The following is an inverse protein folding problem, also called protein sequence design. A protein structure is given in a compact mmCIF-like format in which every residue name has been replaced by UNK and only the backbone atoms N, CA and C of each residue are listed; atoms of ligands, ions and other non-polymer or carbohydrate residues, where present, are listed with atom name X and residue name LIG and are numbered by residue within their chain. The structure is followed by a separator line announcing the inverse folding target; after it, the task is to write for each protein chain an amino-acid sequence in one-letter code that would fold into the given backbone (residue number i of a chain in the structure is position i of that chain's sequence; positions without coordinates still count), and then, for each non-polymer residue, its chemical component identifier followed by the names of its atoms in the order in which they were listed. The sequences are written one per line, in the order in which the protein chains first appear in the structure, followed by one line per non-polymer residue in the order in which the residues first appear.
data_IF_191099894126
#
_entry.id   IF_191099894126
#
_cell.length_a   1.000
_cell.length_b   1.000
_cell.length_c   1.000
_cell.angle_alpha   90.00
_cell.angle_beta   90.00
_cell.angle_gamma   90.00
#
_symmetry.space_group_name_H-M   'P 1'
#
loop_
_entity.id
_entity.type
_entity.pdbx_description
1 polymer ?
#
# COMPACT_ATOMS: atom_id res chain seq x y z
N UNK A 1 -18.56 19.13 3.06
CA UNK A 1 -17.40 18.89 3.12
C UNK A 1 -16.38 19.95 4.01
N UNK A 2 -15.78 20.96 3.15
CA UNK A 2 -14.55 21.52 3.54
C UNK A 2 -14.83 22.27 5.02
N UNK A 3 -16.13 22.97 5.19
CA UNK A 3 -16.75 23.46 6.06
C UNK A 3 -16.51 22.77 7.14
N UNK A 4 -16.81 21.45 7.02
CA UNK A 4 -17.08 20.64 8.62
C UNK A 4 -16.18 20.46 9.43
N UNK A 5 -16.55 21.24 10.74
CA UNK A 5 -15.92 21.58 11.90
C UNK A 5 -15.03 19.66 12.22
N UNK A 6 -13.84 19.76 12.63
CA UNK A 6 -13.49 18.86 12.91
C UNK A 6 -13.47 18.53 14.57
N UNK A 7 -13.32 19.75 15.47
CA UNK A 7 -14.20 19.59 16.85
C UNK A 7 -15.07 20.51 16.93
N UNK A 8 -15.23 21.11 18.30
CA UNK A 8 -15.98 22.15 18.74
C UNK A 8 -15.41 23.55 19.01
N UNK A 9 -14.44 24.26 18.76
CA UNK A 9 -13.71 24.86 18.53
C UNK A 9 -12.92 25.22 17.48
N UNK A 10 -12.76 24.58 16.44
CA UNK A 10 -11.77 24.76 15.33
C UNK A 10 -11.73 24.24 14.66
N UNK A 11 -10.94 24.31 13.46
CA UNK A 11 -9.81 24.17 11.98
C UNK A 11 -11.32 23.14 11.46
N UNK A 12 -11.66 23.40 10.05
CA UNK A 12 -12.74 23.10 9.18
C UNK A 12 -11.45 21.39 8.37
N UNK A 13 -12.17 20.64 8.22
CA UNK A 13 -11.83 19.76 7.66
C UNK A 13 -10.57 20.27 6.48
N UNK A 14 -10.63 21.19 5.23
CA UNK A 14 -10.25 21.91 4.46
C UNK A 14 -8.88 22.09 5.36
N UNK A 15 -9.06 23.09 6.34
CA UNK A 15 -8.06 23.29 7.08
C UNK A 15 -6.85 22.20 7.63
N UNK A 16 -7.45 21.18 7.92
CA UNK A 16 -6.94 20.00 8.36
C UNK A 16 -6.37 19.61 6.86
N UNK A 17 -7.03 19.57 5.89
CA UNK A 17 -6.13 18.64 4.71
C UNK A 17 -4.79 19.54 4.36
N UNK A 18 -5.01 20.67 4.33
CA UNK A 18 -4.28 21.71 4.15
C UNK A 18 -2.74 21.97 4.82
N UNK A 19 -2.89 21.73 6.16
CA UNK A 19 -2.31 22.08 7.17
C UNK A 19 -1.35 20.15 7.17
N UNK A 20 -1.81 18.98 6.50
CA UNK A 20 -1.34 17.85 6.42
C UNK A 20 -0.32 18.27 5.60
N UNK A 21 -1.01 18.58 4.24
CA UNK A 21 0.40 18.90 3.16
C UNK A 21 1.37 19.89 3.33
N UNK A 22 1.08 21.15 3.71
CA UNK A 22 1.82 21.86 3.93
C UNK A 22 3.21 21.63 5.49
N UNK A 23 2.43 20.77 6.14
CA UNK A 23 3.56 20.15 7.25
C UNK A 23 4.63 19.18 6.53
N UNK A 24 4.02 18.39 5.45
CA UNK A 24 4.94 17.70 4.79
C UNK A 24 5.82 18.22 3.53
N UNK A 25 5.53 19.73 3.29
CA UNK A 25 6.45 20.33 2.71
C UNK A 25 7.38 20.74 3.37
N UNK A 26 6.74 21.46 4.47
CA UNK A 26 8.04 22.20 5.22
C UNK A 26 8.88 21.38 6.34
N UNK A 27 8.40 20.13 6.32
CA UNK A 27 8.98 18.99 6.78
C UNK A 27 8.45 18.86 8.66
N UNK A 28 8.17 17.94 9.25
CA UNK A 28 7.87 17.66 10.47
C UNK A 28 8.72 17.47 11.08
N UNK A 29 9.31 17.42 13.02
CA UNK A 29 9.96 17.78 14.08
C UNK A 29 10.31 16.35 13.31
N UNK A 30 9.41 15.11 13.27
CA UNK A 30 10.25 13.61 13.20
C UNK A 30 10.96 12.72 11.77
N UNK A 31 10.96 14.06 11.05
CA UNK A 31 12.17 14.35 9.69
C UNK A 31 11.28 14.07 8.68
N UNK A 32 9.99 13.60 8.55
CA UNK A 32 9.18 13.92 7.34
C UNK A 32 9.01 14.79 6.63
N UNK A 33 9.02 14.49 5.09
CA UNK A 33 9.81 16.05 4.05
C UNK A 33 9.67 15.80 3.46
N UNK A 34 8.58 16.72 2.25
CA UNK A 34 8.76 16.30 0.87
C UNK A 34 10.48 16.94 0.12
N UNK A 35 10.90 16.19 -0.79
CA UNK A 35 11.75 16.39 -1.76
C UNK A 35 11.67 17.88 -2.55
N UNK A 36 11.63 18.79 -2.95
CA UNK A 36 11.38 19.60 -3.68
C UNK A 36 11.46 19.29 -5.13
N UNK A 37 12.40 18.53 -5.29
CA UNK A 37 13.04 18.10 -6.56
C UNK A 37 11.97 17.33 -7.23
N UNK A 38 11.51 16.61 -6.56
CA UNK A 38 10.67 15.59 -6.85
C UNK A 38 9.40 15.30 -6.57
N UNK A 39 9.10 16.27 -5.54
CA UNK A 39 7.65 16.02 -5.06
C UNK A 39 7.07 15.17 -4.13
N UNK A 40 8.06 14.15 -3.75
CA UNK A 40 7.92 12.97 -3.44
C UNK A 40 8.12 13.04 -1.70
N UNK A 41 7.62 12.38 -0.66
CA UNK A 41 7.47 12.11 0.56
C UNK A 41 8.17 11.56 1.37
N UNK A 42 9.71 11.91 1.91
CA UNK A 42 10.49 10.76 2.32
C UNK A 42 10.00 11.02 4.02
N UNK A 43 10.07 9.23 4.61
CA UNK A 43 9.64 8.84 5.36
C UNK A 43 10.62 8.33 6.43
N UNK A 44 10.80 8.56 7.56
CA UNK A 44 11.79 8.00 8.28
C UNK A 44 11.46 6.69 8.68
N UNK A 45 12.45 5.87 9.13
CA UNK A 45 12.04 4.19 9.97
C UNK A 45 11.04 4.06 10.54
N UNK A 46 10.16 3.32 10.32
CA UNK A 46 8.64 2.51 11.31
C UNK A 46 7.56 3.95 11.57
N UNK A 47 7.52 4.81 10.17
CA UNK A 47 6.49 5.38 9.76
C UNK A 47 5.65 4.74 8.49
N UNK A 48 5.81 3.69 8.57
CA UNK A 48 4.91 2.96 7.79
C UNK A 48 3.98 1.95 8.76
N UNK A 49 3.17 1.08 7.85
CA UNK A 49 2.12 0.16 8.26
C UNK A 49 3.09 -1.05 8.55
N UNK A 50 4.36 -1.13 7.78
CA UNK A 50 5.36 -2.12 8.01
C UNK A 50 6.28 -1.86 9.24
N UNK A 51 5.98 -1.96 10.59
CA UNK A 51 6.64 -0.77 11.37
C UNK A 51 7.52 -1.34 12.59
N UNK A 52 7.44 -3.07 12.35
CA UNK A 52 8.18 -3.89 13.37
C UNK A 52 9.44 -3.47 13.43
N UNK A 53 9.76 -2.90 14.96
CA UNK A 53 10.70 -2.37 15.73
C UNK A 53 11.20 -3.29 16.55
N UNK A 54 12.51 -3.39 16.88
CA UNK A 54 13.45 -4.00 18.31
C UNK A 54 13.50 -5.40 18.37
N UNK A 55 13.90 -6.24 16.90
CA UNK A 55 14.31 -5.64 15.78
C UNK A 55 13.73 -4.69 14.58
N UNK A 56 14.32 -3.91 14.23
CA UNK A 56 13.81 -3.85 12.58
C UNK A 56 13.68 -4.76 11.84
N UNK A 57 12.41 -4.99 11.69
CA UNK A 57 12.18 -6.14 10.65
C UNK A 57 12.05 -5.54 9.03
N UNK A 58 11.60 -4.90 8.81
CA UNK A 58 11.17 -3.92 7.67
C UNK A 58 11.73 -2.63 7.65
N UNK A 59 12.64 -2.41 7.44
CA UNK A 59 13.44 -0.89 6.91
C UNK A 59 13.11 -0.31 6.27
N UNK A 60 12.25 0.90 5.96
CA UNK A 60 11.61 1.66 4.91
C UNK A 60 12.07 3.04 5.04
N UNK A 61 13.27 3.09 5.43
CA UNK A 61 13.38 4.85 5.22
C UNK A 61 13.77 5.19 3.45
N UNK A 62 13.21 6.27 3.72
CA UNK A 62 13.29 7.16 2.38
C UNK A 62 11.75 7.28 1.56
N UNK A 63 11.68 6.74 0.52
CA UNK A 63 10.58 6.86 -0.25
C UNK A 63 9.58 5.84 -0.08
N UNK A 64 8.76 5.69 0.49
CA UNK A 64 7.82 4.26 0.86
C UNK A 64 6.06 4.57 -0.42
N UNK A 65 6.50 3.43 -1.07
CA UNK A 65 5.40 3.54 -2.55
C UNK A 65 3.96 4.11 -1.99
N UNK A 66 3.47 3.38 -0.94
CA UNK A 66 2.02 3.72 -0.65
C UNK A 66 1.95 5.16 -0.11
N UNK A 67 3.35 6.05 0.45
CA UNK A 67 3.28 7.15 1.37
C UNK A 67 3.20 8.04 0.05
N UNK A 68 3.61 7.74 -1.00
CA UNK A 68 3.78 8.38 -2.27
C UNK A 68 2.69 9.01 -3.60
N UNK A 69 1.59 7.56 -3.25
CA UNK A 69 0.27 7.14 -3.51
C UNK A 69 -0.25 8.08 -3.02
N UNK A 70 -0.57 7.81 -1.61
CA UNK A 70 -1.67 8.68 -0.79
C UNK A 70 -1.65 10.04 -0.55
N UNK A 71 -0.27 10.44 -0.45
CA UNK A 71 0.22 12.14 -1.41
C UNK A 71 0.00 12.62 -2.20
N UNK A 72 0.08 12.08 -3.27
CA UNK A 72 -0.17 12.05 -4.62
C UNK A 72 -1.79 12.46 -4.65
N UNK A 73 -2.60 11.32 -4.07
CA UNK A 73 -4.09 11.53 -3.93
C UNK A 73 -4.80 13.01 -3.11
N UNK A 74 -3.99 13.05 -2.37
CA UNK A 74 -4.37 13.97 -1.50
C UNK A 74 -3.93 15.47 -2.40
N UNK A 75 -2.59 15.73 -2.68
CA UNK A 75 -2.69 16.91 -3.63
C UNK A 75 -3.95 16.95 -4.52
N UNK A 76 -3.49 16.16 -5.48
CA UNK A 76 -5.44 15.81 -6.10
C UNK A 76 -6.67 16.37 -5.76
N UNK A 77 -6.64 15.83 -4.31
CA UNK A 77 -8.04 16.03 -3.60
C UNK A 77 -8.03 17.79 -3.14
N UNK A 78 -6.53 18.12 -2.64
CA UNK A 78 -6.54 19.64 -2.43
C UNK A 78 -7.23 20.43 -3.34
N UNK A 79 -6.58 20.08 -4.68
CA UNK A 79 -6.75 20.65 -6.39
C UNK A 79 -8.39 20.83 -6.77
N UNK A 80 -8.79 19.56 -6.06
CA UNK A 80 -9.90 19.62 -6.82
C UNK A 80 -11.00 20.42 -5.35
N UNK A 81 -10.60 20.49 -4.14
CA UNK A 81 -11.53 21.54 -3.43
C UNK A 81 -11.25 23.07 -3.74
N UNK A 82 -10.94 22.82 -4.42
CA UNK A 82 -9.94 24.33 -4.84
C UNK A 82 -9.19 25.37 -3.43
N UNK A 83 -8.83 24.77 -2.43
CA UNK A 83 -7.80 25.33 -1.49
C UNK A 83 -7.33 25.88 -1.91
N UNK A 84 -6.63 26.99 -0.90
CA UNK A 84 -5.42 27.75 -1.83
C UNK A 84 -4.17 26.94 -1.76
N UNK A 85 -3.47 27.36 -2.82
CA UNK A 85 -2.35 26.95 -2.87
C UNK A 85 -1.40 27.98 -2.05
N UNK A 86 0.24 27.42 -2.19
CA UNK A 86 1.06 28.06 -0.79
C UNK A 86 1.65 28.34 -2.03
N UNK A 87 2.97 28.03 -2.54
CA UNK A 87 4.13 28.14 -3.19
C UNK A 87 4.14 27.97 -4.73
N UNK A 88 3.27 26.50 -4.96
CA UNK A 88 3.66 25.90 -5.96
C UNK A 88 1.76 25.68 -5.87
N UNK A 89 0.84 25.52 -7.33
CA UNK A 89 -0.45 25.22 -7.33
C UNK A 89 -0.69 22.99 -6.65
N UNK A 90 -1.67 23.15 -6.25
CA UNK A 90 -1.85 21.55 -6.20
C UNK A 90 -1.42 20.82 -7.26
N UNK A 91 -1.96 21.41 -7.95
CA UNK A 91 -2.40 20.59 -9.76
C UNK A 91 -0.77 20.46 -9.93
N UNK A 92 0.00 21.32 -10.02
CA UNK A 92 2.00 21.20 -10.64
C UNK A 92 2.45 20.29 -9.55
N UNK A 93 2.22 20.39 -8.29
CA UNK A 93 2.30 19.76 -6.87
C UNK A 93 2.47 18.21 -7.69
N UNK A 94 1.02 17.89 -7.41
CA UNK A 94 0.66 16.77 -8.09
C UNK A 94 1.31 16.26 -9.11
N UNK A 95 1.55 17.20 -10.12
CA UNK A 95 2.02 16.20 -11.62
C UNK A 95 3.20 16.34 -11.63
N UNK A 96 4.19 17.10 -10.54
CA UNK A 96 5.19 16.88 -10.29
C UNK A 96 5.71 15.33 -9.31
N UNK A 97 5.11 15.01 -8.35
CA UNK A 97 4.73 13.74 -7.61
C UNK A 97 4.26 12.86 -8.52
N UNK A 98 3.59 12.45 -9.14
CA UNK A 98 3.37 11.48 -10.38
C UNK A 98 4.15 11.11 -11.13
N UNK A 99 4.97 12.17 -12.15
CA UNK A 99 5.73 12.15 -12.92
C UNK A 99 6.99 11.29 -12.30
N UNK A 100 7.36 12.00 -11.35
CA UNK A 100 8.73 11.04 -10.45
C UNK A 100 8.39 9.98 -9.97
N UNK A 101 6.97 9.91 -9.29
CA UNK A 101 6.43 8.22 -8.97
C UNK A 101 6.63 7.28 -10.21
N UNK A 102 6.54 7.69 -11.30
CA UNK A 102 7.16 6.64 -12.74
C UNK A 102 8.27 6.86 -12.67
N UNK A 103 8.94 7.62 -12.82
CA UNK A 103 10.55 7.71 -13.61
C UNK A 103 11.48 6.89 -12.47
N UNK A 104 10.69 6.47 -10.98
CA UNK A 104 11.57 6.07 -9.95
C UNK A 104 11.34 5.19 -9.74
N UNK A 105 10.47 4.71 -9.81
CA UNK A 105 9.47 3.37 -8.85
C UNK A 105 9.41 2.27 -10.26
N UNK A 106 9.36 2.67 -11.06
CA UNK A 106 9.42 1.51 -12.37
C UNK A 106 10.06 0.72 -12.48
N UNK A 107 10.53 -0.56 -12.24
CA UNK A 107 11.51 -1.59 -12.36
C UNK A 107 11.34 -2.28 -13.62
N UNK A 108 11.90 -1.99 -14.55
CA UNK A 108 11.19 -2.30 -16.11
C UNK A 108 11.64 -3.74 -16.06
N UNK A 109 12.90 -4.35 -15.73
CA UNK A 109 13.50 -5.24 -15.97
C UNK A 109 13.15 -6.62 -14.65
N UNK A 110 12.42 -6.07 -14.00
CA UNK A 110 10.98 -6.89 -12.97
C UNK A 110 9.62 -6.79 -13.24
N UNK A 111 9.39 -5.88 -13.98
CA UNK A 111 8.06 -5.86 -13.98
C UNK A 111 6.97 -5.22 -12.94
N UNK A 112 7.22 -4.68 -12.00
CA UNK A 112 6.54 -4.25 -10.91
C UNK A 112 7.24 -2.46 -10.34
N UNK A 113 6.28 -1.84 -9.98
CA UNK A 113 6.99 -0.51 -9.13
C UNK A 113 7.68 -1.50 -7.41
N UNK A 114 8.94 0.07 -7.73
CA UNK A 114 9.88 -0.58 -6.36
C UNK A 114 9.09 -0.25 -4.62
N UNK A 115 9.36 -0.82 -3.67
CA UNK A 115 8.57 -1.03 -2.58
C UNK A 115 8.87 0.58 -2.10
N UNK A 116 10.05 0.60 -2.41
CA UNK A 116 10.59 2.54 -1.61
C UNK A 116 12.05 2.10 -2.22
N UNK A 117 11.95 3.46 -2.60
CA UNK A 117 13.47 4.38 -2.80
C UNK A 117 13.97 4.46 -1.38
N UNK A 118 15.18 3.91 -1.16
CA UNK A 118 15.66 3.79 0.21
C UNK A 118 16.48 5.11 0.09
N UNK A 119 16.68 5.58 1.17
CA UNK A 119 17.20 7.21 1.55
C UNK A 119 17.81 7.50 2.38
N UNK A 120 18.94 8.50 2.78
CA UNK A 120 19.08 8.88 4.05
C UNK A 120 18.33 10.03 4.69
N UNK A 121 18.09 10.41 5.74
CA UNK A 121 17.56 11.70 6.15
C UNK A 121 18.23 12.51 5.51
N UNK A 122 17.56 13.82 4.36
CA UNK A 122 18.11 15.00 3.40
C UNK A 122 18.71 14.31 2.41
N UNK A 123 18.70 13.16 1.66
CA UNK A 123 18.80 12.35 0.46
C UNK A 123 17.58 12.83 -0.36
N UNK A 124 18.34 13.62 -1.74
CA UNK A 124 17.17 13.65 -2.81
C UNK A 124 16.77 12.53 -3.32
N UNK A 125 15.57 12.00 -3.68
CA UNK A 125 15.28 11.01 -4.67
C UNK A 125 16.50 10.80 -5.71
N UNK A 126 16.67 11.58 -7.15
CA UNK A 126 17.46 11.35 -7.31
C UNK A 126 18.77 10.47 -7.54
N UNK A 127 18.94 10.66 -5.97
CA UNK A 127 20.28 9.69 -5.20
C UNK A 127 19.84 8.59 -4.42
N UNK A 128 18.62 8.47 -4.33
CA UNK A 128 18.03 7.26 -3.99
C UNK A 128 17.92 5.97 -4.33
N UNK A 129 18.37 4.26 -3.72
CA UNK A 129 18.08 3.33 -4.16
C UNK A 129 17.37 2.75 -4.27
N UNK A 130 16.48 2.37 -5.45
CA UNK A 130 14.99 1.60 -5.66
C UNK A 130 15.01 0.26 -5.19
N UNK A 131 14.56 -0.57 -4.31
CA UNK A 131 14.38 -1.61 -2.98
C UNK A 131 13.36 -2.62 -4.39
N UNK A 132 14.24 -3.75 -4.77
CA UNK A 132 13.05 -4.39 -5.58
C UNK A 132 12.60 -5.25 -5.47
N UNK A 133 12.40 -5.37 -4.05
CA UNK A 133 11.37 -6.28 -3.08
C UNK A 133 9.93 -6.53 -3.86
N UNK A 134 9.04 -7.25 -4.48
CA UNK A 134 7.59 -7.43 -4.46
C UNK A 134 6.74 -7.59 -3.08
N UNK A 135 6.90 -6.09 -2.69
CA UNK A 135 5.78 -6.64 -1.74
C UNK A 135 4.18 -5.64 -1.91
N UNK A 136 3.53 -5.75 -1.08
CA UNK A 136 1.82 -5.72 -1.49
C UNK A 136 1.58 -4.17 -1.56
N UNK A 137 2.47 -3.27 -0.95
CA UNK A 137 2.76 -1.91 -1.34
C UNK A 137 2.71 -1.21 -2.91
N UNK A 138 3.28 -2.50 -3.58
CA UNK A 138 3.49 -1.36 -5.04
C UNK A 138 1.75 -1.61 -5.58
N UNK A 139 1.24 -2.48 -5.26
CA UNK A 139 -0.36 -2.55 -5.53
C UNK A 139 -1.54 -0.80 -5.02
N UNK A 140 -0.86 -0.24 -4.27
CA UNK A 140 -0.91 1.43 -4.09
C UNK A 140 -1.56 2.31 -5.04
N UNK A 141 -0.70 2.52 -5.63
CA UNK A 141 -0.64 3.69 -6.82
C UNK A 141 -1.74 2.61 -7.87
N UNK A 142 -1.94 1.32 -8.01
CA UNK A 142 -3.14 0.99 -9.06
C UNK A 142 -4.21 0.83 -8.51
N UNK A 143 -3.85 0.80 -7.00
CA UNK A 143 -5.85 0.18 -6.51
C UNK A 143 -6.06 2.32 -6.40
N UNK A 144 -4.91 3.30 -5.95
CA UNK A 144 -5.50 4.27 -5.65
C UNK A 144 -5.70 5.20 -7.15
N UNK A 145 -5.43 4.84 -8.10
CA UNK A 145 -5.96 5.02 -9.89
C UNK A 145 -4.58 6.13 -10.28
N UNK A 146 -3.37 5.72 -9.87
CA UNK A 146 -2.24 6.78 -10.34
C UNK A 146 -1.45 5.96 -11.17
N UNK A 147 -1.31 4.62 -11.36
CA UNK A 147 -0.72 3.89 -12.29
C UNK A 147 -1.98 3.22 -13.62
N UNK A 148 -1.79 3.03 -14.61
CA UNK A 148 -2.34 2.33 -15.39
C UNK A 148 -1.78 1.70 -16.86
N UNK A 149 -2.43 0.58 -17.48
CA UNK A 149 -2.08 0.34 -18.77
C UNK A 149 -0.91 -0.54 -18.41
N UNK A 150 0.44 -0.90 -19.03
CA UNK A 150 0.71 -2.17 -19.12
C UNK A 150 1.58 -2.05 -17.34
N UNK A 151 2.21 -0.92 -16.99
CA UNK A 151 2.79 -1.54 -15.82
C UNK A 151 1.82 -1.55 -14.53
N UNK A 152 0.76 -1.28 -14.97
CA UNK A 152 -0.17 -1.54 -13.77
C UNK A 152 -0.16 -3.32 -14.04
N UNK A 153 -0.86 -4.22 -15.09
CA UNK A 153 -1.14 -5.13 -15.32
C UNK A 153 0.14 -5.98 -15.02
N UNK A 154 1.48 -5.35 -15.22
CA UNK A 154 2.84 -6.54 -14.92
C UNK A 154 2.32 -6.57 -13.74
N UNK A 155 2.36 -5.25 -12.71
CA UNK A 155 2.69 -5.31 -11.12
C UNK A 155 1.73 -6.09 -10.49
N UNK A 156 0.24 -5.88 -11.19
CA UNK A 156 -1.24 -6.75 -10.53
C UNK A 156 -0.48 -8.26 -10.79
N UNK A 157 -0.27 -8.91 -12.28
CA UNK A 157 -0.08 -10.41 -12.49
C UNK A 157 1.40 -10.45 -11.50
N UNK A 158 2.42 -10.44 -11.11
CA UNK A 158 3.26 -10.42 -10.35
C UNK A 158 2.86 -10.37 -8.65
N UNK A 159 2.04 -9.77 -8.49
CA UNK A 159 1.75 -9.90 -7.08
C UNK A 159 0.59 -11.11 -7.06
N UNK A 160 -0.27 -10.74 -8.60
CA UNK A 160 -1.03 -12.44 -8.56
C UNK A 160 -0.14 -13.33 -8.07
N UNK A 161 0.59 -13.65 -8.77
CA UNK A 161 1.54 -14.86 -8.69
C UNK A 161 2.36 -15.60 -7.66
N UNK A 162 2.92 -14.35 -7.00
CA UNK A 162 3.51 -14.43 -5.63
C UNK A 162 3.33 -14.04 -4.72
N UNK A 163 1.86 -13.10 -4.41
CA UNK A 163 1.67 -12.49 -3.52
C UNK A 163 0.32 -13.72 -2.75
N UNK A 164 -0.44 -13.39 -3.69
CA UNK A 164 -1.66 -14.25 -3.26
C UNK A 164 -1.94 -15.24 -2.87
N UNK A 165 -2.32 -15.75 -1.24
CA UNK A 165 -2.60 -16.73 -0.76
C UNK A 165 -4.27 -16.36 -0.63
N UNK A 166 -5.01 -17.70 -0.21
CA UNK A 166 -6.76 -17.77 0.01
C UNK A 166 -6.97 -16.94 1.22
N UNK A 167 -7.47 -16.10 0.76
CA UNK A 167 -8.30 -15.00 1.86
C UNK A 167 -7.55 -13.55 1.99
N UNK A 168 -5.86 -13.92 1.53
CA UNK A 168 -4.87 -12.67 1.86
C UNK A 168 -4.24 -12.32 0.92
N UNK A 169 -2.95 -11.79 1.69
CA UNK A 169 -1.47 -11.57 0.53
C UNK A 169 -0.30 -11.37 1.39
N UNK A 170 0.76 -12.09 0.83
CA UNK A 170 1.81 -12.23 1.59
C UNK A 170 2.30 -10.69 1.21
N UNK A 171 2.85 -10.11 2.52
CA UNK A 171 3.36 -8.86 2.35
C UNK A 171 4.60 -8.77 2.58
N UNK A 172 5.36 -10.10 1.61
CA UNK A 172 7.01 -9.98 0.26
C UNK A 172 6.67 -11.33 -0.41
N UNK A 173 7.03 -11.12 -1.87
CA UNK A 173 7.17 -12.54 -2.52
C UNK A 173 8.55 -13.19 -1.85
N UNK A 174 8.24 -14.88 -2.44
CA UNK A 174 9.55 -15.49 -2.15
C UNK A 174 10.83 -15.48 -2.86
N UNK A 175 11.05 -14.08 -3.52
CA UNK A 175 12.03 -14.08 -4.51
C UNK A 175 13.31 -13.38 -3.71
N UNK A 176 14.34 -13.72 -4.92
CA UNK A 176 15.78 -12.52 -4.35
C UNK A 176 15.53 -11.35 -4.38
N UNK A 177 15.77 -10.13 -3.23
CA UNK A 177 15.91 -9.33 -3.47
C UNK A 177 16.99 -8.01 -3.86
N UNK A 178 17.08 -7.11 -4.13
CA UNK A 178 18.17 -6.29 -3.88
C UNK A 178 17.37 -4.71 -3.62
N UNK A 179 18.76 -3.90 -2.65
CA UNK A 179 19.49 -4.86 -2.46
C UNK A 179 19.07 -5.20 -1.31
N UNK A 180 20.30 -6.13 -0.41
CA UNK A 180 20.09 -7.12 0.31
C UNK A 180 18.88 -6.75 1.66
N UNK A 181 18.64 -7.56 2.35
CA UNK A 181 17.61 -6.59 3.65
C UNK A 181 18.17 -7.57 4.64
N UNK A 182 18.98 -7.10 5.66
CA UNK A 182 19.46 -7.74 6.57
C UNK A 182 19.20 -7.01 7.99
N UNK A 183 18.41 -8.56 8.70
CA UNK A 183 17.72 -8.22 9.94
C UNK A 183 18.63 -9.05 10.70
N UNK A 184 19.25 -7.85 12.11
CA UNK A 184 19.75 -8.04 12.85
C UNK A 184 19.29 -8.35 14.46
N UNK A 185 19.40 -8.90 15.33
CA UNK A 185 18.69 -9.37 16.52
C UNK A 185 19.25 -8.33 17.72
N UNK A 186 18.87 -8.38 18.65
CA UNK A 186 19.11 -6.97 20.04
C UNK A 186 20.73 -7.62 20.69
N UNK A 187 21.66 -8.33 19.94
CA UNK A 187 22.59 -8.64 19.77
C UNK A 187 23.64 -8.32 18.92
N UNK A 188 23.29 -8.36 18.03
CA UNK A 188 24.01 -7.16 16.19
C UNK A 188 24.33 -9.19 15.68
N UNK A 189 23.30 -10.07 16.39
CA UNK A 189 23.13 -10.89 14.90
C UNK A 189 22.23 -11.21 13.80
N UNK A 190 22.49 -11.47 12.39
CA UNK A 190 21.86 -11.39 11.53
C UNK A 190 21.33 -13.15 11.74
N UNK A 191 19.74 -12.63 11.20
CA UNK A 191 18.21 -13.62 12.02
C UNK A 191 17.85 -13.66 10.44
N UNK A 192 18.04 -13.60 9.37
CA UNK A 192 18.09 -13.89 8.12
C UNK A 192 19.18 -14.13 7.03
N UNK A 193 18.34 -14.46 5.56
CA UNK A 193 18.98 -14.67 4.32
C UNK A 193 18.91 -13.12 4.08
N UNK A 194 20.07 -11.84 3.88
CA UNK A 194 19.57 -10.82 3.73
C UNK A 194 19.31 -10.89 1.93
N UNK A 195 19.56 -11.80 0.88
CA UNK A 195 19.17 -11.78 -0.53
C UNK A 195 17.51 -12.62 -0.45
N UNK A 196 17.11 -13.19 0.44
CA UNK A 196 16.13 -14.20 0.69
C UNK A 196 15.44 -13.93 1.50
N UNK A 197 14.99 -12.66 1.88
CA UNK A 197 14.69 -12.12 2.97
C UNK A 197 13.19 -12.71 3.08
N UNK A 198 12.35 -13.83 2.82
CA UNK A 198 11.10 -14.57 2.91
C UNK A 198 11.10 -15.09 3.98
N UNK A 199 9.77 -15.06 4.64
CA UNK A 199 9.56 -15.55 6.03
C UNK A 199 8.28 -16.16 6.05
N UNK A 200 7.74 -17.00 5.52
CA UNK A 200 6.40 -17.46 5.82
C UNK A 200 5.72 -18.03 6.60
N UNK A 201 6.00 -18.63 7.34
CA UNK A 201 5.63 -18.39 8.46
C UNK A 201 5.91 -17.38 10.05
N UNK A 202 4.36 -16.92 10.59
CA UNK A 202 4.88 -16.81 11.55
C UNK A 202 4.94 -17.08 12.97
N UNK A 203 5.87 -17.70 13.42
CA UNK A 203 6.01 -18.49 14.86
C UNK A 203 7.06 -18.53 15.33
N UNK A 204 7.03 -19.16 16.49
CA UNK A 204 8.46 -19.29 17.21
C UNK A 204 8.53 -17.91 18.28
N UNK A 205 10.05 -17.54 18.53
CA UNK A 205 10.25 -16.79 19.16
C UNK A 205 9.81 -15.36 19.05
N UNK A 206 9.61 -14.36 19.82
CA UNK A 206 9.02 -12.83 19.57
C UNK A 206 10.05 -12.15 18.62
N UNK A 207 11.46 -11.95 18.99
CA UNK A 207 12.60 -11.12 18.88
C UNK A 207 13.20 -11.66 17.51
N UNK A 208 13.39 -12.99 17.54
CA UNK A 208 14.59 -14.01 16.38
C UNK A 208 13.19 -14.44 15.58
N UNK A 209 12.23 -14.70 15.38
CA UNK A 209 10.97 -15.43 14.48
C UNK A 209 10.25 -14.82 14.29
N UNK A 210 9.24 -14.14 15.33
CA UNK A 210 7.93 -13.50 14.73
C UNK A 210 8.13 -12.05 14.10
N UNK A 211 8.63 -11.49 15.06
CA UNK A 211 9.07 -10.05 14.48
C UNK A 211 9.46 -9.91 12.90
N UNK A 212 10.72 -10.64 12.78
CA UNK A 212 11.42 -10.99 11.56
C UNK A 212 10.31 -10.96 10.43
N UNK A 213 9.18 -11.86 10.44
CA UNK A 213 8.69 -12.25 9.88
C UNK A 213 6.85 -11.90 9.35
N UNK A 214 6.78 -10.76 10.58
CA UNK A 214 5.49 -10.44 10.84
C UNK A 214 5.26 -9.09 9.70
N UNK A 215 6.29 -8.79 8.69
CA UNK A 215 6.19 -8.17 7.47
C UNK A 215 6.89 -8.67 6.26
N UNK A 216 7.90 -9.57 6.33
CA UNK A 216 8.55 -10.32 5.35
C UNK A 216 7.99 -11.97 4.87
N UNK A 217 6.89 -11.96 4.97
CA UNK A 217 6.14 -13.25 4.11
C UNK A 217 4.71 -13.54 4.44
N UNK A 218 4.76 -13.20 5.69
CA UNK A 218 3.15 -13.19 6.49
C UNK A 218 2.05 -12.88 5.67
N UNK A 219 1.05 -13.55 5.52
CA UNK A 219 -0.33 -12.95 4.58
C UNK A 219 -0.84 -11.94 5.49
N UNK A 220 -1.18 -10.83 5.02
CA UNK A 220 -2.48 -9.94 5.46
C UNK A 220 -3.38 -10.24 4.90
N UNK A 221 -4.55 -9.94 5.64
CA UNK A 221 -6.00 -9.80 5.06
C UNK A 221 -6.53 -8.33 4.62
N UNK A 222 -5.88 -7.42 5.28
CA UNK A 222 -6.54 -5.86 5.32
C UNK A 222 -5.69 -5.49 3.30
N UNK A 223 -4.83 -5.68 3.31
CA UNK A 223 -3.82 -5.84 1.49
C UNK A 223 -4.84 -6.36 0.71
N UNK A 224 -5.50 -7.61 0.78
CA UNK A 224 -6.09 -8.66 0.29
C UNK A 224 -6.98 -8.22 -0.59
N UNK A 225 -8.37 -7.62 -0.30
CA UNK A 225 -9.09 -6.74 -0.89
C UNK A 225 -8.65 -5.39 -2.03
N UNK A 226 -7.55 -4.93 -1.70
CA UNK A 226 -6.97 -3.47 -2.43
C UNK A 226 -6.27 -4.45 -3.61
N UNK A 227 -5.60 -5.76 -3.68
CA UNK A 227 -5.23 -6.49 -5.17
C UNK A 227 -6.46 -6.75 -5.68
N UNK A 228 -7.67 -6.85 -5.06
CA UNK A 228 -8.73 -7.11 -5.78
C UNK A 228 -9.20 -5.66 -6.73
N UNK A 229 -9.40 -4.90 -5.86
CA UNK A 229 -9.78 -3.49 -6.22
C UNK A 229 -8.00 -3.39 -7.65
N UNK A 230 -7.04 -3.44 -7.37
CA UNK A 230 -6.12 -2.87 -8.26
C UNK A 230 -6.13 -3.83 -9.23
N UNK A 231 -6.49 -5.40 -9.59
CA UNK A 231 -7.03 -6.29 -10.59
C UNK A 231 -7.72 -5.49 -11.64
N UNK A 232 -9.00 -5.28 -10.99
CA UNK A 232 -10.32 -4.80 -11.41
C UNK A 232 -9.62 -3.18 -12.14
N UNK A 233 -9.11 -2.21 -11.76
CA UNK A 233 -8.25 -0.98 -12.22
C UNK A 233 -7.24 -1.06 -13.32
N UNK A 234 -6.46 -2.22 -13.18
CA UNK A 234 -5.73 -2.34 -14.46
C UNK A 234 -6.14 -3.07 -15.37
N UNK A 235 -6.93 -3.18 -15.43
CA UNK A 235 -7.84 -3.70 -16.76
C UNK A 235 -9.14 -3.01 -17.05
N UNK A 236 -9.35 -1.82 -16.31
CA UNK A 236 -10.26 -0.93 -16.67
C UNK A 236 -11.77 -0.78 -16.00
N UNK A 237 -11.39 -1.93 -15.42
CA UNK A 237 -12.96 -2.51 -14.76
C UNK A 237 -13.44 -3.25 -16.26
N UNK A 238 -12.97 -4.10 -17.10
CA UNK A 238 -13.78 -5.10 -18.01
C UNK A 238 -14.52 -6.04 -17.11
N UNK A 239 -15.51 -6.37 -17.23
CA UNK A 239 -16.37 -7.52 -17.11
C UNK A 239 -15.66 -8.64 -16.56
N UNK A 240 -14.85 -8.98 -17.09
CA UNK A 240 -13.84 -10.37 -17.04
C UNK A 240 -12.83 -10.10 -15.49
N UNK A 241 -12.22 -9.07 -15.72
CA UNK A 241 -11.40 -8.30 -14.35
C UNK A 241 -12.85 -8.34 -12.99
N UNK A 242 -13.36 -6.92 -13.49
CA UNK A 242 -14.01 -7.26 -11.87
C UNK A 242 -14.66 -8.88 -11.74
N UNK A 243 -14.90 -9.78 -12.74
CA UNK A 243 -15.24 -10.87 -11.99
C UNK A 243 -14.33 -12.05 -11.12
N UNK A 244 -13.26 -12.12 -12.25
CA UNK A 244 -12.05 -12.61 -11.67
C UNK A 244 -11.71 -11.80 -10.10
N UNK A 245 -11.81 -10.64 -9.71
CA UNK A 245 -11.64 -9.45 -8.32
C UNK A 245 -12.54 -10.07 -7.57
N UNK A 246 -14.11 -10.64 -7.83
CA UNK A 246 -14.62 -10.86 -7.43
C UNK A 246 -14.65 -12.04 -6.06
N UNK A 247 -13.72 -12.83 -7.27
CA UNK A 247 -13.73 -14.38 -7.22
C UNK A 247 -12.62 -14.34 -6.45
N UNK A 248 -11.33 -13.82 -6.30
CA UNK A 248 -10.42 -13.58 -5.54
C UNK A 248 -10.81 -12.93 -4.39
N UNK A 249 -11.70 -12.19 -4.32
CA UNK A 249 -12.10 -11.71 -2.75
C UNK A 249 -12.98 -12.49 -2.18
N UNK A 250 -13.84 -13.48 -2.85
CA UNK A 250 -14.72 -14.47 -2.45
C UNK A 250 -14.17 -15.47 -1.69
N UNK A 251 -12.80 -16.03 -1.30
CA UNK A 251 -11.99 -16.51 -0.92
C UNK A 251 -11.54 -16.19 0.72
N UNK A 252 -12.26 -14.93 0.94
CA UNK A 252 -12.29 -14.73 1.89
C UNK A 252 -13.13 -14.68 2.92
N UNK A 253 -13.98 -15.50 2.29
CA UNK A 253 -15.40 -16.85 3.24
C UNK A 253 -15.04 -17.24 3.91
N UNK A 254 -14.33 -18.29 3.71
CA UNK A 254 -13.50 -19.49 4.77
C UNK A 254 -13.05 -18.65 5.87
N UNK A 255 -12.34 -17.30 5.94
CA UNK A 255 -11.80 -16.74 7.15
C UNK A 255 -12.68 -16.10 7.55
N UNK A 256 -13.83 -15.58 7.51
CA UNK A 256 -15.19 -15.24 7.57
C UNK A 256 -15.81 -16.47 8.82
N UNK A 257 -15.81 -17.80 8.27
CA UNK A 257 -16.31 -18.84 8.51
C UNK A 257 -15.34 -19.54 9.39
N UNK A 258 -14.37 -19.45 9.66
CA UNK A 258 -13.41 -19.63 10.88
C UNK A 258 -12.49 -19.07 11.65
N UNK A 259 -12.37 -19.50 13.32
CA UNK A 259 -11.66 -18.70 13.76
C UNK A 259 -12.43 -17.20 14.81
N UNK A 260 -12.34 -16.37 14.59
CA UNK A 260 -13.47 -14.93 14.99
C UNK A 260 -14.41 -15.24 13.92
N UNK A 261 -16.16 -15.74 14.19
CA UNK A 261 -16.98 -15.58 13.28
C UNK A 261 -17.37 -14.32 12.88
N UNK A 262 -17.61 -13.92 11.62
CA UNK A 262 -18.02 -12.90 11.13
C UNK A 262 -16.95 -11.58 11.07
N UNK A 263 -15.52 -12.07 11.32
CA UNK A 263 -14.43 -11.15 11.14
C UNK A 263 -12.98 -11.53 10.72
N UNK A 264 -12.08 -10.79 10.04
CA UNK A 264 -11.51 -11.16 9.03
C UNK A 264 -10.09 -11.17 10.51
N UNK A 265 -9.14 -12.40 10.35
CA UNK A 265 -7.91 -12.19 11.27
C UNK A 265 -7.07 -11.18 10.90
N UNK A 266 -5.66 -10.74 11.66
CA UNK A 266 -4.99 -9.64 11.47
C UNK A 266 -3.71 -10.44 9.64
N UNK A 267 -3.64 -11.69 10.36
CA UNK A 267 -2.42 -12.95 9.44
C UNK A 267 -3.22 -14.32 9.58
N UNK A 268 -2.60 -14.54 8.47
CA UNK A 268 -2.09 -15.98 8.05
C UNK A 268 -0.49 -16.23 8.09
N UNK A 269 -0.40 -17.09 8.23
CA UNK A 269 1.27 -17.80 7.65
C UNK A 269 1.06 -17.49 5.99
N UNK A 270 1.95 -17.18 5.49
CA UNK A 270 2.46 -16.97 4.10
C UNK A 270 2.21 -18.13 3.01
N UNK A 271 3.06 -19.31 3.65
CA UNK A 271 3.23 -20.54 3.34
C UNK A 271 2.29 -21.53 4.06
N UNK A 272 1.58 -22.46 3.13
CA UNK A 272 0.76 -23.40 3.32
C UNK A 272 0.86 -24.06 4.57
N UNK A 273 -0.07 -24.49 5.49
CA UNK A 273 -1.30 -24.47 5.18
C UNK A 273 -2.26 -22.85 5.00
N UNK A 274 -1.32 -22.12 5.77
CA UNK A 274 -2.21 -20.59 5.94
C UNK A 274 -2.97 -20.69 6.87
N UNK A 275 -2.27 -20.99 8.00
CA UNK A 275 -2.46 -21.16 9.34
C UNK A 275 -2.86 -19.33 10.25
N UNK A 276 -4.20 -19.18 10.11
CA UNK A 276 -4.72 -18.17 11.22
C UNK A 276 -3.34 -17.79 12.66
N UNK A 277 -3.22 -16.39 12.25
CA UNK A 277 -1.91 -15.71 13.09
C UNK A 277 -2.51 -13.90 13.26
N UNK A 278 -2.09 -13.46 14.50
CA UNK A 278 -2.13 -12.25 15.42
C UNK A 278 -3.24 -12.28 16.30
N UNK A 279 -4.28 -11.04 15.92
CA UNK A 279 -5.02 -10.48 16.06
C UNK A 279 -6.30 -11.39 15.81
N UNK A 280 -7.43 -11.93 16.12
CA UNK A 280 -8.66 -13.07 15.88
C UNK A 280 -9.33 -12.01 14.80
N UNK A 281 -9.67 -10.74 14.83
CA UNK A 281 -10.63 -9.73 14.68
C UNK A 281 -10.04 -8.31 14.15
N UNK A 282 -10.27 -7.80 13.04
CA UNK A 282 -9.19 -6.67 12.56
C UNK A 282 -10.18 -5.94 11.88
N UNK A 283 -10.22 -4.92 12.18
CA UNK A 283 -11.31 -3.37 11.77
C UNK A 283 -11.13 -3.03 10.01
N UNK A 284 -9.83 -2.64 9.97
CA UNK A 284 -9.23 -2.56 8.89
C UNK A 284 -9.39 -3.42 7.67
N UNK A 285 -9.44 -4.97 8.11
CA UNK A 285 -9.44 -6.00 6.83
C UNK A 285 -10.59 -5.57 7.18
N UNK A 286 -11.83 -6.02 7.57
CA UNK A 286 -13.21 -6.19 7.55
C UNK A 286 -13.91 -4.79 6.61
N UNK A 287 -13.37 -3.63 7.02
CA UNK A 287 -13.94 -2.73 6.62
C UNK A 287 -13.28 -2.36 5.14
N UNK A 288 -12.27 -2.60 4.70
CA UNK A 288 -11.86 -2.65 3.49
C UNK A 288 -12.01 -3.88 2.26
N UNK A 289 -12.19 -5.26 2.76
CA UNK A 289 -13.07 -6.55 2.47
C UNK A 289 -14.35 -5.74 1.77
N UNK A 290 -14.81 -4.86 2.81
CA UNK A 290 -16.74 -4.38 2.80
C UNK A 290 -16.51 -3.68 1.59
N UNK A 291 -15.25 -2.24 1.30
CA UNK A 291 -15.49 -1.60 0.78
C UNK A 291 -15.42 -1.99 -0.74
N UNK A 292 -14.30 -2.66 -0.89
CA UNK A 292 -13.78 -3.32 -2.26
C UNK A 292 -15.42 -4.23 -2.62
N UNK A 293 -15.94 -4.99 -1.45
CA UNK A 293 -16.93 -5.39 -2.11
C UNK A 293 -18.24 -4.68 -2.85
N UNK A 294 -18.50 -3.61 -2.43
CA UNK A 294 -19.43 -2.76 -2.94
C UNK A 294 -19.21 -2.05 -3.90
N UNK A 295 -17.51 -1.83 -4.45
CA UNK A 295 -17.08 -0.64 -5.15
C UNK A 295 -17.49 -2.35 -6.52
N UNK A 296 -17.33 -3.23 -6.17
CA UNK A 296 -16.83 -4.06 -7.23
C UNK A 296 -18.37 -4.75 -7.86
N UNK A 297 -19.65 -4.51 -6.98
CA UNK A 297 -21.02 -4.72 -7.05
C UNK A 297 -21.21 -3.72 -7.91
N UNK A 298 -20.67 -2.24 -7.54
CA UNK A 298 -21.69 -1.35 -8.72
C UNK A 298 -21.07 -1.49 -9.94
N UNK A 299 -20.02 -2.10 -10.46
CA UNK A 299 -19.32 -2.36 -11.39
C UNK A 299 -20.04 -3.87 -12.52
N UNK A 300 -20.65 -3.98 -11.80
CA UNK A 300 -21.29 -5.64 -12.65
C UNK A 300 -22.44 -5.16 -13.21
N UNK A 301 -22.96 -4.35 -12.63
CA UNK A 301 -24.49 -3.60 -13.14
C UNK A 301 -24.18 -2.57 -14.33
N UNK A 302 -24.08 -3.50 -15.72
CA UNK A 302 -23.98 -2.30 -16.88
C UNK A 302 -25.02 -0.87 -16.99
N UNK A 303 -24.92 -0.05 -17.48
CA UNK A 303 -25.84 0.41 -17.72
C UNK A 303 -26.98 0.26 -17.96
N UNK A 304 -28.10 0.64 -17.39
CA UNK A 304 -29.51 -0.25 -17.49
C UNK A 304 -30.36 0.40 -18.85
N UNK A 305 -30.57 -0.46 -19.39
CA UNK A 305 -31.03 -0.33 -20.42
C UNK A 305 -32.79 0.39 -21.01
N UNK A 306 -32.59 1.07 -19.68
CA UNK A 306 -34.05 2.00 -20.15
C UNK A 306 -34.02 3.52 -19.56
N UNK A 307 -33.76 4.56 -20.59
CA UNK A 307 -35.17 5.59 -20.40
C UNK A 307 -34.94 5.90 -21.85
N UNK A 308 -35.67 5.22 -22.79
CA UNK A 308 -36.05 5.93 -23.75
C UNK A 308 -37.58 6.61 -23.62
N UNK A 309 -37.12 8.26 -23.78
CA UNK A 309 -38.44 9.03 -23.58
C UNK A 309 -39.71 8.80 -24.30
N UNK A 310 -40.57 8.65 -23.81
CA UNK A 310 -41.49 8.76 -25.05
C UNK A 310 -42.00 10.13 -25.74
N UNK A 311 -42.06 9.46 -26.96
CA UNK A 311 -42.06 11.41 -27.93
C UNK A 311 -43.22 12.33 -27.42
#
# INVERSE_FOLDING_TARGET
LCETPVAPRGRSLADVLQSIATGFMRGTPNGIRMDPASALVFSPSHFTWMDTNHPAGTPREGYPVEIQALWIRLLRQLERLGLPAVSISWQELAAQAEASLQKYFWLDNRGWYADVLLARPGQPTAAAIAQDALRSNALFPISLGLVQGEPARRTVAAAQCWLVVPGALRSLAPLPVSPPLPIHGVHGQLLNDPTHPYWGQYTGDEDTRRKPAYHNGTGWTWPFPQFCEALARAWDFAPAAVAAARAYLGSIDRLLAEGCLGHLPELVDGDAPHTQRGCDAQAWSVTEALRVWRLLETRTDGPSPHHSSPA
#
